data_IF_613068032088
#
_entry.id   IF_613068032088
#
_cell.length_a   1.000
_cell.length_b   1.000
_cell.length_c   1.000
_cell.angle_alpha   90.00
_cell.angle_beta   90.00
_cell.angle_gamma   90.00
#
_symmetry.space_group_name_H-M   'P 1'
#
loop_
_entity.id
_entity.type
_entity.pdbx_description
1 polymer ?
#
# COMPACT_ATOMS: atom_id res chain seq x y z
N UNK A 1 18.29 9.69 18.80
CA UNK A 1 16.48 9.85 18.99
C UNK A 1 15.83 8.75 18.10
N UNK A 2 15.48 7.62 19.11
CA UNK A 2 14.95 6.45 18.58
C UNK A 2 13.45 7.37 17.81
N UNK A 3 13.15 7.61 16.73
CA UNK A 3 11.79 7.98 15.53
C UNK A 3 10.76 6.61 16.24
N UNK A 4 10.35 6.50 17.19
CA UNK A 4 8.97 5.96 17.77
C UNK A 4 8.03 6.68 15.69
N UNK A 5 7.81 5.54 15.25
CA UNK A 5 7.42 5.32 13.72
C UNK A 5 5.88 5.09 14.75
N UNK A 6 4.77 5.76 14.96
CA UNK A 6 4.08 5.47 15.09
C UNK A 6 3.18 3.88 14.08
N UNK A 7 2.75 3.30 15.04
CA UNK A 7 2.29 2.28 13.86
C UNK A 7 0.89 2.76 12.98
N UNK A 8 0.02 3.48 13.79
CA UNK A 8 -0.66 4.30 12.41
C UNK A 8 0.07 4.90 11.47
N UNK A 9 0.91 5.33 10.64
CA UNK A 9 1.89 6.03 9.85
C UNK A 9 2.05 4.71 8.80
N UNK A 10 2.22 3.41 9.52
CA UNK A 10 2.82 2.54 8.56
C UNK A 10 1.37 1.16 7.99
N UNK A 11 0.22 1.38 9.00
CA UNK A 11 -0.68 0.68 8.52
C UNK A 11 -2.05 1.43 8.19
N UNK A 12 -2.20 2.65 8.56
CA UNK A 12 -3.32 3.87 7.55
C UNK A 12 -2.89 3.18 6.35
N UNK A 13 -2.00 3.99 5.70
CA UNK A 13 -1.34 4.17 4.47
C UNK A 13 -1.40 2.80 3.23
N UNK A 14 -1.18 1.92 4.66
CA UNK A 14 -1.19 0.58 3.64
C UNK A 14 -2.61 -0.06 3.21
N UNK A 15 -3.68 -0.23 4.08
CA UNK A 15 -5.30 0.17 4.34
C UNK A 15 -5.47 0.94 2.94
N UNK A 16 -5.46 2.49 2.99
CA UNK A 16 -5.59 3.11 2.10
C UNK A 16 -5.28 2.77 0.59
N UNK A 17 -4.05 2.29 0.71
CA UNK A 17 -3.51 1.60 -0.86
C UNK A 17 -3.86 0.35 -1.44
N UNK A 18 -4.55 -0.60 -0.33
CA UNK A 18 -5.15 -1.46 -0.86
C UNK A 18 -6.99 -1.44 -0.76
N UNK A 19 -7.36 -0.69 -0.50
CA UNK A 19 -8.73 0.24 -1.03
C UNK A 19 -8.62 0.65 -2.54
N UNK A 20 -7.35 1.54 -2.56
CA UNK A 20 -7.11 2.32 -3.85
C UNK A 20 -6.74 1.32 -5.12
N UNK A 21 -6.29 0.03 -5.03
CA UNK A 21 -5.81 -1.14 -5.62
C UNK A 21 -7.61 -1.67 -5.73
N UNK A 22 -8.18 -2.37 -5.11
CA UNK A 22 -9.49 -2.42 -5.49
C UNK A 22 -10.09 -1.98 -6.49
N UNK A 23 -10.51 -0.45 -6.02
CA UNK A 23 -11.22 0.85 -6.43
C UNK A 23 -10.50 0.96 -8.06
N UNK A 24 -9.19 0.61 -7.91
CA UNK A 24 -8.52 1.01 -9.27
C UNK A 24 -8.91 -0.23 -10.19
N UNK A 25 -8.77 -1.34 -9.90
CA UNK A 25 -8.68 -2.85 -10.45
C UNK A 25 -10.21 -3.13 -11.12
N UNK A 26 -11.33 -2.67 -10.05
CA UNK A 26 -12.51 -2.39 -10.86
C UNK A 26 -12.88 -1.67 -11.80
N UNK A 27 -12.65 -0.20 -11.54
CA UNK A 27 -12.38 0.74 -12.72
C UNK A 27 -11.93 -0.10 -13.91
N UNK A 28 -10.79 -0.48 -13.80
CA UNK A 28 -9.88 -0.73 -14.51
C UNK A 28 -10.84 -2.08 -16.14
N UNK A 29 -11.60 -3.07 -15.13
CA UNK A 29 -11.98 -4.38 -15.43
C UNK A 29 -13.32 -3.88 -16.12
N UNK A 30 -13.81 -3.09 -15.81
CA UNK A 30 -15.43 -2.87 -16.05
C UNK A 30 -15.64 -1.35 -17.11
N UNK A 31 -14.35 -0.82 -17.11
CA UNK A 31 -14.62 0.69 -18.34
C UNK A 31 -13.47 0.45 -19.20
N UNK A 32 -12.64 0.00 -19.02
CA UNK A 32 -10.90 0.21 -19.84
C UNK A 32 -10.78 1.42 -19.48
N UNK A 33 -10.84 1.59 -18.28
CA UNK A 33 -10.07 3.50 -17.76
C UNK A 33 -9.03 3.58 -17.96
N UNK A 34 -8.26 4.24 -18.88
CA UNK A 34 -6.57 4.17 -18.66
C UNK A 34 -6.27 4.96 -16.64
N UNK A 35 -7.27 5.82 -16.42
CA UNK A 35 -7.28 6.55 -15.32
C UNK A 35 -6.64 5.19 -14.03
N UNK A 36 -8.29 4.21 -14.22
CA UNK A 36 -8.35 3.26 -13.47
C UNK A 36 -7.02 2.26 -13.19
N UNK A 37 -6.25 2.04 -14.50
CA UNK A 37 -5.47 1.12 -14.86
C UNK A 37 -3.82 2.74 -13.67
N UNK A 38 -3.60 3.03 -14.08
CA UNK A 38 -2.87 4.32 -13.71
C UNK A 38 -2.96 4.29 -12.02
N UNK A 39 -3.96 4.20 -11.48
CA UNK A 39 -4.66 4.43 -10.04
C UNK A 39 -3.74 2.92 -9.45
N UNK A 40 -4.44 1.81 -10.71
CA UNK A 40 -4.17 0.34 -9.47
C UNK A 40 -2.67 0.03 -9.70
N UNK A 41 -1.70 0.53 -10.82
CA UNK A 41 -0.62 -0.05 -10.69
C UNK A 41 0.26 1.10 -9.78
N UNK A 42 -0.31 1.95 -9.46
CA UNK A 42 0.32 2.62 -8.64
C UNK A 42 0.30 2.76 -6.77
N UNK A 43 -1.29 2.36 -6.64
CA UNK A 43 -1.33 1.81 -5.66
C UNK A 43 -1.39 0.26 -5.21
N UNK A 44 -0.75 -0.60 -6.31
CA UNK A 44 -0.32 -1.58 -5.96
C UNK A 44 1.07 -1.43 -5.41
N UNK A 45 1.96 -0.64 -6.23
CA UNK A 45 3.52 -0.49 -6.36
C UNK A 45 3.47 -0.19 -4.64
N UNK A 46 3.27 0.96 -4.41
CA UNK A 46 2.91 1.74 -2.81
C UNK A 46 2.72 0.49 -1.87
N UNK A 47 1.26 -0.25 -2.23
CA UNK A 47 1.20 -1.47 -1.42
C UNK A 47 2.16 -2.44 -0.50
N UNK A 48 2.80 -3.02 -1.86
CA UNK A 48 4.00 -3.60 -1.78
C UNK A 48 5.18 -2.73 -0.93
N UNK A 49 5.40 -1.71 -1.40
CA UNK A 49 6.26 -0.83 -0.96
C UNK A 49 6.08 -0.96 0.90
N UNK A 50 5.15 -0.69 1.31
CA UNK A 50 4.55 -0.44 2.76
C UNK A 50 4.58 -1.86 3.12
N UNK A 51 4.23 -3.00 2.68
CA UNK A 51 4.30 -4.46 3.15
C UNK A 51 5.39 -4.93 3.64
N UNK A 52 6.37 -4.48 2.62
CA UNK A 52 8.04 -4.69 2.64
C UNK A 52 8.76 -4.21 3.61
N UNK A 53 8.58 -2.86 3.64
CA UNK A 53 8.96 -1.80 4.93
C UNK A 53 8.64 -2.54 6.30
N UNK A 54 7.15 -2.86 6.45
CA UNK A 54 6.72 -3.66 7.83
C UNK A 54 7.21 -4.80 8.00
N UNK A 55 7.31 -5.61 7.04
CA UNK A 55 7.78 -7.17 7.41
C UNK A 55 8.96 -7.24 7.62
N UNK A 56 9.99 -5.88 6.92
CA UNK A 56 11.24 -5.57 7.58
C UNK A 56 11.68 -4.91 8.86
N UNK A 57 10.55 -4.01 9.31
CA UNK A 57 10.86 -3.63 11.01
C UNK A 57 10.03 -4.53 11.57
N UNK A 58 8.88 -6.05 11.48
CA UNK A 58 9.26 -6.81 12.22
C UNK A 58 10.16 -7.50 12.26
N UNK A 59 10.90 -8.04 11.42
CA UNK A 59 12.25 -8.92 11.58
C UNK A 59 13.31 -8.30 12.76
N UNK A 60 13.16 -7.19 12.72
CA UNK A 60 14.36 -6.14 13.19
C UNK A 60 14.32 -6.43 14.28
N UNK A 61 12.70 -5.76 15.25
CA UNK A 61 12.20 -6.39 15.96
C UNK A 61 12.62 -7.77 16.79
N UNK A 62 12.62 -9.02 16.24
CA UNK A 62 12.75 -9.95 16.67
C UNK A 62 13.77 -11.06 16.74
N UNK A 63 15.12 -10.16 16.38
CA UNK A 63 16.55 -10.14 16.53
C UNK A 63 17.15 -9.45 17.56
#
# INVERSE_FOLDING_TARGET
MEKKYSPFITVLPNITAGVLFLVGGIRFYYRADTVGAIIFILASLIFFLLAFVNIGKLRAHKN
#
